data_IF_795054429764
#
_entry.id   IF_795054429764
#
_cell.length_a   1.000
_cell.length_b   1.000
_cell.length_c   1.000
_cell.angle_alpha   90.00
_cell.angle_beta   90.00
_cell.angle_gamma   90.00
#
_symmetry.space_group_name_H-M   'P 1'
#
loop_
_entity.id
_entity.type
_entity.pdbx_description
1 polymer ?
#
# COMPACT_ATOMS: atom_id res chain seq x y z
N UNK A 1 -8.72 -46.17 -30.99
CA UNK A 1 -7.64 -45.20 -30.40
C UNK A 1 -7.95 -43.74 -30.47
N UNK A 2 -7.92 -43.17 -31.86
CA UNK A 2 -7.79 -41.98 -32.30
C UNK A 2 -8.77 -40.52 -31.33
N UNK A 3 -10.34 -41.09 -31.28
CA UNK A 3 -11.33 -40.04 -30.47
C UNK A 3 -11.05 -39.78 -29.09
N UNK A 4 -10.48 -41.17 -28.38
CA UNK A 4 -10.04 -40.65 -26.76
C UNK A 4 -8.64 -39.70 -26.61
N UNK A 5 -7.93 -39.68 -27.47
CA UNK A 5 -6.84 -39.59 -27.88
C UNK A 5 -7.46 -37.46 -27.81
N UNK A 6 -8.28 -37.07 -29.06
CA UNK A 6 -9.16 -36.23 -29.48
C UNK A 6 -9.90 -35.20 -28.16
N UNK A 7 -10.59 -35.88 -27.06
CA UNK A 7 -11.46 -35.64 -26.07
C UNK A 7 -10.08 -35.04 -25.07
N UNK A 8 -8.97 -36.17 -25.18
CA UNK A 8 -8.15 -35.39 -23.71
C UNK A 8 -7.19 -34.29 -24.29
N UNK A 9 -6.89 -33.87 -25.65
CA UNK A 9 -6.21 -32.23 -26.16
C UNK A 9 -7.34 -31.55 -26.28
N UNK A 10 -8.85 -31.69 -26.18
CA UNK A 10 -10.12 -30.99 -26.59
C UNK A 10 -10.31 -30.35 -24.48
N UNK A 11 -10.08 -31.05 -23.87
CA UNK A 11 -10.50 -30.97 -22.12
C UNK A 11 -9.09 -30.09 -21.73
N UNK A 12 -7.24 -30.30 -22.14
CA UNK A 12 -6.25 -29.55 -21.89
C UNK A 12 -6.64 -28.24 -22.57
N UNK A 13 -6.96 -28.05 -23.35
CA UNK A 13 -7.06 -26.67 -24.21
C UNK A 13 -8.40 -25.14 -23.43
N UNK A 14 -9.50 -25.93 -22.43
CA UNK A 14 -10.34 -25.80 -21.59
C UNK A 14 -9.44 -25.26 -20.03
N UNK A 15 -8.83 -25.83 -20.06
CA UNK A 15 -8.15 -25.29 -18.48
C UNK A 15 -7.21 -24.44 -18.89
N UNK A 16 -6.82 -24.45 -19.93
CA UNK A 16 -5.56 -23.21 -20.24
C UNK A 16 -6.33 -21.49 -20.34
N UNK A 17 -7.51 -21.62 -20.02
CA UNK A 17 -8.02 -20.36 -20.74
C UNK A 17 -8.86 -19.44 -19.21
N UNK A 18 -8.13 -19.60 -18.22
CA UNK A 18 -9.16 -18.84 -17.15
C UNK A 18 -8.05 -18.53 -16.08
N UNK A 19 -7.09 -17.50 -16.54
CA UNK A 19 -6.02 -16.90 -15.56
C UNK A 19 -6.09 -15.68 -16.12
N UNK A 20 -7.42 -14.75 -16.12
CA UNK A 20 -7.86 -13.61 -16.14
C UNK A 20 -7.70 -13.10 -14.66
N UNK A 21 -6.60 -11.67 -14.80
CA UNK A 21 -5.85 -11.27 -14.13
C UNK A 21 -6.71 -10.28 -13.37
N UNK A 22 -7.38 -10.05 -12.07
CA UNK A 22 -7.94 -8.91 -11.95
C UNK A 22 -7.56 -7.24 -12.34
N UNK A 23 -8.74 -6.76 -12.64
CA UNK A 23 -8.66 -5.46 -13.20
C UNK A 23 -7.98 -4.68 -12.18
N UNK A 24 -7.21 -3.77 -12.53
CA UNK A 24 -6.30 -2.67 -11.83
C UNK A 24 -7.30 -1.88 -11.26
N UNK A 25 -7.47 -1.67 -10.26
CA UNK A 25 -8.46 -0.98 -9.28
C UNK A 25 -7.99 0.63 -8.86
N UNK A 26 -8.39 1.84 -9.55
CA UNK A 26 -8.32 3.10 -9.24
C UNK A 26 -9.25 3.68 -7.95
N UNK A 27 -8.23 3.79 -7.00
CA UNK A 27 -8.72 4.59 -5.84
C UNK A 27 -9.22 5.98 -6.20
N UNK A 28 -9.83 6.57 -5.47
CA UNK A 28 -10.90 8.01 -5.47
C UNK A 28 -9.59 8.74 -3.75
N UNK A 29 -8.28 8.76 -3.75
CA UNK A 29 -7.58 9.60 -2.59
C UNK A 29 -8.21 10.72 -2.53
N UNK A 30 -7.93 11.55 -1.68
CA UNK A 30 -8.67 12.58 -1.13
C UNK A 30 -7.18 12.97 -0.45
N UNK A 31 -7.12 14.39 -0.14
CA UNK A 31 -7.33 15.31 -1.59
C UNK A 31 -6.06 13.87 -2.58
N UNK A 32 -6.47 14.54 -3.67
CA UNK A 32 -5.69 13.85 -4.88
C UNK A 32 -4.29 13.90 -4.91
N UNK A 33 -3.73 12.70 -4.52
CA UNK A 33 -2.29 12.75 -5.00
C UNK A 33 -1.39 13.72 -5.97
N UNK A 34 0.01 13.68 -6.15
CA UNK A 34 0.25 14.36 -7.55
C UNK A 34 0.64 13.74 -8.59
N UNK A 35 0.45 12.00 -8.12
CA UNK A 35 1.30 11.34 -9.15
C UNK A 35 1.02 9.84 -8.46
N UNK A 36 -0.07 8.73 -9.54
CA UNK A 36 -0.57 7.50 -8.85
C UNK A 36 -0.42 6.78 -10.00
N UNK A 37 0.59 5.68 -9.83
CA UNK A 37 1.00 4.56 -11.09
C UNK A 37 0.29 3.24 -10.57
N UNK A 38 -0.49 2.67 -10.48
CA UNK A 38 -0.94 1.55 -10.94
C UNK A 38 -0.40 0.55 -11.35
N UNK A 39 0.03 -0.82 -10.80
CA UNK A 39 0.55 -1.78 -11.53
C UNK A 39 -0.65 -3.08 -10.88
N UNK A 40 -0.75 -4.27 -11.80
CA UNK A 40 -1.49 -4.93 -11.78
C UNK A 40 -1.30 -5.88 -10.42
N UNK A 41 -1.62 -6.64 -9.77
CA UNK A 41 -2.36 -7.18 -8.85
C UNK A 41 -2.13 -6.34 -7.07
N UNK A 42 -2.33 -7.12 -6.32
CA UNK A 42 -2.45 -6.66 -4.98
C UNK A 42 -1.46 -7.22 -3.83
N UNK A 43 -0.98 -6.34 -3.10
CA UNK A 43 -0.22 -6.55 -1.74
C UNK A 43 -1.30 -6.72 -0.79
N UNK A 44 -0.96 -8.44 -0.48
CA UNK A 44 -2.15 -9.02 0.78
C UNK A 44 -1.33 -8.60 2.13
N UNK A 45 -2.08 -7.81 3.05
CA UNK A 45 -1.27 -7.89 4.76
C UNK A 45 -1.95 -9.37 5.24
N UNK A 46 -1.25 -9.59 5.99
CA UNK A 46 -0.77 -11.07 6.88
C UNK A 46 -2.02 -10.49 8.19
N UNK A 47 -2.89 -11.22 8.25
CA UNK A 47 -3.37 -11.51 9.55
C UNK A 47 -3.35 -10.63 11.03
N UNK A 48 -1.82 -10.99 11.21
CA UNK A 48 -1.43 -9.34 12.27
C UNK A 48 0.61 -9.22 11.34
N UNK A 49 -0.15 -8.23 10.85
CA UNK A 49 0.83 -7.14 10.09
C UNK A 49 1.95 -6.58 10.71
N UNK A 50 3.35 -7.38 10.10
CA UNK A 50 4.14 -6.34 11.16
C UNK A 50 4.49 -4.84 10.44
N UNK A 51 4.52 -3.79 11.45
CA UNK A 51 4.67 -2.45 10.82
C UNK A 51 6.54 -2.29 11.59
N UNK A 52 7.12 -1.88 10.28
CA UNK A 52 8.85 -1.77 11.30
C UNK A 52 8.80 -0.27 10.50
N UNK A 53 9.38 0.45 11.55
CA UNK A 53 9.66 2.34 11.27
C UNK A 53 11.19 2.78 12.09
N UNK A 54 11.13 3.46 11.24
CA UNK A 54 12.61 4.12 12.13
C UNK A 54 12.45 4.94 13.08
N UNK A 55 13.19 5.09 13.62
CA UNK A 55 13.43 5.68 15.57
C UNK A 55 12.29 6.98 15.75
N UNK A 56 12.76 8.18 14.72
CA UNK A 56 11.53 8.89 15.12
C UNK A 56 10.27 8.93 15.10
N UNK A 57 9.77 8.01 14.17
CA UNK A 57 8.50 7.64 13.37
C UNK A 57 7.57 6.85 14.35
N UNK A 58 7.74 6.74 15.51
CA UNK A 58 6.91 5.95 16.87
C UNK A 58 5.87 6.41 16.52
N UNK A 59 5.14 8.08 15.98
CA UNK A 59 3.69 8.23 16.79
C UNK A 59 2.79 7.71 15.36
N UNK A 60 3.55 7.95 14.31
CA UNK A 60 3.22 7.69 13.01
C UNK A 60 2.91 5.98 12.55
N UNK A 61 3.91 5.40 13.29
CA UNK A 61 3.62 3.76 13.35
C UNK A 61 2.56 3.37 14.65
N UNK A 62 2.36 4.11 15.40
CA UNK A 62 0.72 3.92 16.55
C UNK A 62 -0.53 4.77 15.82
N UNK A 63 0.33 5.45 15.20
CA UNK A 63 -1.18 5.74 14.14
C UNK A 63 -1.51 5.52 13.14
N UNK A 64 -1.20 4.20 12.31
CA UNK A 64 -1.38 3.73 11.57
C UNK A 64 -1.70 2.52 12.01
N UNK A 65 -1.10 1.97 13.28
CA UNK A 65 -1.83 0.59 14.33
C UNK A 65 -2.88 0.62 15.15
N UNK A 66 -3.80 2.43 15.42
CA UNK A 66 -4.75 2.12 15.66
C UNK A 66 -5.85 2.65 14.35
N UNK A 67 -5.74 2.68 12.79
CA UNK A 67 -6.51 3.11 12.35
C UNK A 67 -6.32 1.25 11.69
N UNK A 68 -5.70 0.85 11.66
CA UNK A 68 -5.46 -0.66 11.41
C UNK A 68 -6.60 -1.20 12.10
N UNK A 69 -6.31 -1.07 13.80
CA UNK A 69 -7.27 -1.82 14.64
C UNK A 69 -8.60 -1.19 14.67
N UNK A 70 -9.30 0.12 14.25
CA UNK A 70 -10.39 0.51 14.44
C UNK A 70 -11.25 0.84 13.12
N UNK A 71 -10.24 0.80 12.03
CA UNK A 71 -11.52 0.92 10.85
C UNK A 71 -11.91 -1.18 10.48
N UNK A 72 -10.61 -1.92 10.74
CA UNK A 72 -10.68 -3.28 10.51
C UNK A 72 -10.61 -4.18 11.59
N UNK A 73 -10.55 -4.16 12.56
CA UNK A 73 -10.21 -4.82 13.62
C UNK A 73 -9.02 -5.33 13.83
N UNK A 74 -8.12 -5.34 12.93
CA UNK A 74 -6.71 -6.08 13.05
C UNK A 74 -5.91 -5.58 14.02
N UNK A 75 -4.67 -6.35 14.89
CA UNK A 75 -3.49 -5.73 15.59
C UNK A 75 -2.65 -6.07 15.16
N UNK A 76 -1.48 -5.15 15.03
CA UNK A 76 -0.18 -5.05 14.25
C UNK A 76 0.64 -5.00 15.45
N UNK A 77 2.11 -6.05 15.26
CA UNK A 77 3.32 -5.71 15.88
C UNK A 77 3.95 -4.57 15.07
N UNK A 78 4.38 -3.97 16.14
CA UNK A 78 5.64 -2.55 15.86
C UNK A 78 6.70 -3.12 16.18
N UNK A 79 7.67 -2.98 15.18
CA UNK A 79 9.10 -3.24 15.49
C UNK A 79 9.84 -1.75 15.09
N UNK A 80 10.41 -1.44 15.96
CA UNK A 80 12.03 -0.29 15.62
C UNK A 80 12.94 -0.88 14.90
N UNK A 81 13.87 -0.41 13.64
CA UNK A 81 14.75 -0.15 13.36
C UNK A 81 15.60 -1.82 12.00
N UNK A 82 14.11 -1.86 11.89
CA UNK A 82 14.15 -3.71 11.29
C UNK A 82 13.65 -3.11 9.58
N UNK A 83 14.89 -4.26 8.75
CA UNK A 83 14.50 -3.71 7.59
C UNK A 83 13.44 -4.54 6.67
N UNK A 84 12.73 -5.22 7.30
CA UNK A 84 12.06 -6.44 7.32
C UNK A 84 10.45 -6.18 7.76
N UNK A 85 9.32 -5.97 7.29
CA UNK A 85 8.00 -5.73 7.71
C UNK A 85 7.03 -5.65 6.20
N UNK A 86 5.80 -6.35 7.42
CA UNK A 86 4.22 -5.74 6.18
C UNK A 86 4.20 -4.46 5.23
N UNK A 87 4.54 -3.84 6.33
CA UNK A 87 4.86 -2.29 6.25
C UNK A 87 5.61 -1.55 6.55
N UNK A 88 6.38 -0.86 6.14
CA UNK A 88 7.84 -0.15 6.52
C UNK A 88 7.57 1.83 6.49
N UNK A 89 7.90 2.48 7.37
CA UNK A 89 7.72 3.75 7.25
C UNK A 89 9.43 4.09 7.72
N UNK A 90 10.02 4.82 7.13
CA UNK A 90 11.23 5.33 6.32
C UNK A 90 11.09 6.87 6.73
N UNK A 91 12.43 7.62 7.40
CA UNK A 91 13.04 8.30 6.80
C UNK A 91 14.22 8.37 6.09
N UNK A 92 13.82 9.55 5.09
CA UNK A 92 15.14 8.86 3.94
C UNK A 92 15.12 10.82 3.43
N UNK A 93 16.44 11.46 3.68
CA UNK A 93 16.62 12.78 3.40
C UNK A 93 16.14 12.90 1.86
N UNK A 94 16.85 11.72 1.51
CA UNK A 94 16.77 12.26 -0.21
C UNK A 94 15.29 12.18 -1.19
N UNK A 95 14.24 11.63 -0.44
CA UNK A 95 13.22 11.99 -0.93
C UNK A 95 12.45 12.71 -1.14
N UNK A 96 12.32 13.56 -2.08
CA UNK A 96 11.15 14.97 -1.47
C UNK A 96 12.75 15.83 -1.45
N UNK A 97 13.51 16.31 -1.32
CA UNK A 97 14.29 16.67 -0.01
C UNK A 97 13.75 18.21 -0.01
N UNK A 98 13.19 19.09 -1.45
CA UNK A 98 12.48 20.16 -1.38
C UNK A 98 11.08 20.39 -1.11
N UNK A 99 10.66 19.55 -0.99
CA UNK A 99 8.97 19.04 -0.75
C UNK A 99 8.48 19.01 0.77
N UNK A 100 8.79 20.01 1.70
CA UNK A 100 7.87 19.52 3.23
C UNK A 100 6.81 19.14 2.86
N UNK A 101 6.90 17.94 3.87
CA UNK A 101 5.61 17.10 3.90
C UNK A 101 5.24 16.08 2.94
N UNK A 102 6.28 15.97 1.69
CA UNK A 102 6.36 15.19 0.77
C UNK A 102 6.31 13.60 1.17
N UNK A 103 5.83 12.46 0.19
CA UNK A 103 6.15 11.43 0.75
C UNK A 103 5.83 10.40 -0.68
N UNK A 104 6.87 9.42 -0.76
CA UNK A 104 6.46 8.26 -1.81
C UNK A 104 6.06 7.08 -1.23
N UNK A 105 4.69 6.76 -1.44
CA UNK A 105 3.95 5.12 -0.82
C UNK A 105 4.59 4.40 -1.85
N UNK A 106 4.94 3.20 -2.08
CA UNK A 106 5.27 1.72 -2.75
C UNK A 106 4.65 0.88 -2.39
N UNK A 107 3.88 0.23 -2.54
CA UNK A 107 3.01 -1.20 -2.62
C UNK A 107 3.57 -2.63 -3.63
N UNK A 108 4.13 -2.73 -3.38
CA UNK A 108 4.78 -3.82 -4.57
C UNK A 108 5.49 -5.08 -3.41
N UNK A 109 5.64 -6.13 -4.35
CA UNK A 109 6.06 -7.61 -3.61
C UNK A 109 4.46 -8.02 -2.71
N UNK A 110 5.18 -8.19 -1.62
CA UNK A 110 4.28 -8.60 -0.54
C UNK A 110 4.48 -7.45 0.61
N UNK A 111 4.99 -6.57 -0.10
CA UNK A 111 5.46 -5.20 1.40
C UNK A 111 4.80 -4.39 0.97
N UNK A 112 4.57 -2.72 1.63
CA UNK A 112 4.28 -1.76 1.58
C UNK A 112 5.62 -0.99 2.07
N UNK A 113 6.16 0.48 1.73
CA UNK A 113 6.57 0.94 2.04
C UNK A 113 6.61 2.78 1.94
N UNK A 114 6.32 3.40 2.76
CA UNK A 114 6.57 4.94 3.65
C UNK A 114 7.41 5.18 3.53
N UNK A 115 8.07 6.45 2.38
CA UNK A 115 9.46 7.14 2.58
C UNK A 115 9.10 8.72 2.62
N UNK A 116 9.69 9.33 3.29
CA UNK A 116 9.63 10.82 3.47
C UNK A 116 11.04 10.83 3.97
N UNK A 117 11.76 12.60 3.43
CA UNK A 117 12.39 13.38 4.39
C UNK A 117 11.81 13.81 5.56
N UNK A 118 10.65 13.77 5.95
CA UNK A 118 10.42 14.02 7.41
C UNK A 118 8.94 13.36 7.94
N UNK A 119 9.12 13.31 9.20
CA UNK A 119 7.91 13.01 9.86
C UNK A 119 6.21 13.32 9.48
N UNK A 120 6.50 14.65 8.84
CA UNK A 120 5.05 15.08 8.43
C UNK A 120 4.58 14.38 7.07
N UNK A 121 6.16 14.09 6.59
CA UNK A 121 5.60 13.50 4.99
C UNK A 121 4.80 12.07 5.22
N UNK A 122 5.66 11.20 5.78
CA UNK A 122 5.60 9.93 6.63
C UNK A 122 3.84 9.64 7.07
N UNK A 123 3.72 11.07 7.85
CA UNK A 123 1.87 11.00 8.01
C UNK A 123 1.16 10.87 6.83
N UNK A 124 1.58 12.29 6.14
CA UNK A 124 0.95 12.37 5.01
C UNK A 124 0.42 10.78 4.02
N UNK A 125 1.62 10.08 4.15
CA UNK A 125 1.80 8.72 3.32
C UNK A 125 0.87 7.62 4.03
N UNK A 126 0.61 8.04 5.37
CA UNK A 126 -0.24 6.82 6.70
C UNK A 126 -1.56 7.32 5.74
N UNK A 127 -2.05 8.86 5.90
CA UNK A 127 -3.44 8.95 5.48
C UNK A 127 -4.00 8.60 4.32
N UNK A 128 -3.20 8.57 3.25
CA UNK A 128 -2.83 8.19 1.84
C UNK A 128 -2.99 6.36 1.65
N UNK A 129 -2.48 5.66 2.53
CA UNK A 129 -2.10 4.47 2.84
C UNK A 129 -3.87 3.65 3.49
N UNK A 130 -3.97 4.45 4.71
CA UNK A 130 -5.88 4.49 5.04
C UNK A 130 -6.76 4.23 4.25
N UNK A 131 -6.90 5.52 3.42
CA UNK A 131 -7.89 5.14 2.18
C UNK A 131 -7.91 4.26 1.01
N UNK A 132 -6.22 3.91 0.73
CA UNK A 132 -6.35 2.63 -0.31
C UNK A 132 -5.98 1.10 0.07
N UNK A 133 -6.45 0.71 1.61
CA UNK A 133 -6.24 -0.65 2.21
C UNK A 133 -7.76 -0.76 2.05
N UNK A 134 -8.00 -1.54 1.29
CA UNK A 134 -9.54 -2.78 1.42
C UNK A 134 -9.94 -4.00 1.67
N UNK A 135 -10.77 -4.29 2.39
CA UNK A 135 -10.71 -5.48 2.70
C UNK A 135 -11.00 -6.39 1.09
N UNK A 136 -10.70 -7.34 1.11
CA UNK A 136 -11.08 -8.98 0.26
C UNK A 136 -11.05 -9.86 0.63
N UNK A 137 -11.93 -10.73 0.20
CA UNK A 137 -11.43 -11.98 0.88
C UNK A 137 -11.62 -12.45 2.75
N UNK A 138 -11.80 -11.20 3.39
CA UNK A 138 -11.34 -11.34 4.44
C UNK A 138 -10.04 -11.18 4.97
N UNK A 139 -9.49 -10.34 4.01
CA UNK A 139 -7.82 -10.37 3.66
C UNK A 139 -7.63 -8.52 3.96
N UNK A 140 -6.87 -7.72 4.53
CA UNK A 140 -6.56 -6.86 4.08
C UNK A 140 -5.58 -6.41 2.81
N UNK A 141 -5.60 -5.93 2.12
CA UNK A 141 -5.60 -5.71 0.70
C UNK A 141 -5.10 -4.07 0.11
N UNK A 142 -4.12 -3.73 -0.76
CA UNK A 142 -4.13 -2.42 -1.49
C UNK A 142 -3.00 -3.00 -2.77
N UNK A 143 -3.95 -2.51 -3.74
CA UNK A 143 -3.58 -2.19 -4.58
C UNK A 143 -2.05 -2.30 -4.95
N UNK A 144 -1.53 -3.27 -5.84
CA UNK A 144 -0.04 -2.38 -6.06
C UNK A 144 0.13 -0.90 -6.63
N UNK A 145 1.09 -0.45 -6.15
CA UNK A 145 0.73 1.20 -6.98
C UNK A 145 2.63 1.91 -6.11
N UNK A 146 2.77 3.06 -7.39
CA UNK A 146 3.28 3.79 -6.61
C UNK A 146 2.86 5.16 -6.79
N UNK A 147 3.13 5.77 -5.53
CA UNK A 147 2.14 7.04 -4.92
C UNK A 147 3.32 8.09 -4.68
N UNK A 148 3.69 9.19 -5.77
CA UNK A 148 4.15 10.16 -4.98
C UNK A 148 3.66 11.33 -5.11
N UNK A 149 3.46 12.21 -3.39
CA UNK A 149 2.36 13.46 -3.40
C UNK A 149 3.10 14.23 -2.46
N UNK A 150 3.29 15.61 -2.36
CA UNK A 150 3.17 16.62 -2.00
C UNK A 150 2.70 17.86 -1.50
N UNK A 151 2.40 18.43 -0.56
CA UNK A 151 1.59 19.44 -0.79
C UNK A 151 1.88 20.36 -2.04
N UNK A 152 0.49 21.07 -2.61
CA UNK A 152 1.31 22.19 -3.70
C UNK A 152 0.95 23.18 -2.98
N UNK A 153 0.95 23.83 -2.05
CA UNK A 153 0.67 24.46 -0.79
C UNK A 153 1.69 24.71 0.55
N UNK A 154 2.84 25.14 0.90
CA UNK A 154 3.59 25.36 2.20
C UNK A 154 2.55 25.45 3.73
N UNK A 155 0.87 26.36 2.71
CA UNK A 155 0.50 27.07 4.20
C UNK A 155 -0.88 26.69 3.77
N UNK A 156 -1.77 26.03 4.62
CA UNK A 156 -3.26 25.46 4.81
C UNK A 156 -4.26 26.35 5.69
N UNK A 157 -4.94 27.14 5.55
CA UNK A 157 -5.24 28.39 6.60
C UNK A 157 -7.33 27.79 6.35
N UNK A 158 -7.91 27.61 7.31
CA UNK A 158 -9.40 27.80 6.86
C UNK A 158 -9.98 28.92 7.35
N UNK A 159 -10.57 29.59 7.12
CA UNK A 159 -10.98 31.19 7.01
C UNK A 159 -12.75 30.70 7.68
N UNK A 160 -12.97 30.84 8.77
CA UNK A 160 -14.06 30.46 9.49
C UNK A 160 -15.00 31.67 9.30
#
# INVERSE_FOLDING_TARGET
>A
MKLKSLIVVLLCIVVCSSCEQPPIEAYAVLPQPQEINYVQGFVKLKDKPMVVYSNELSNEALLLASYLKNDFAVEVTLEEGKDKGDVILLLDSTVLPDKKGGYVLEAAGSQITIKASTPEGVFNGVQTLRQIIKEREGRLTVQKALVTDYPAFSWRAFML
#
